data_IF_219028863534
#
_entry.id   IF_219028863534
#
_cell.length_a   1.000
_cell.length_b   1.000
_cell.length_c   1.000
_cell.angle_alpha   90.00
_cell.angle_beta   90.00
_cell.angle_gamma   90.00
#
_symmetry.space_group_name_H-M   'P 1'
#
loop_
_entity.id
_entity.type
_entity.pdbx_description
1 polymer ?
#
# COMPACT_ATOMS: atom_id res chain seq x y z
N UNK A 1 -24.30 7.92 28.67
CA UNK A 1 -24.23 7.76 27.57
C UNK A 1 -22.96 7.00 27.36
N UNK A 2 -23.21 5.55 26.41
CA UNK A 2 -21.88 4.92 26.34
C UNK A 2 -21.15 5.27 24.79
N UNK A 3 -19.81 6.03 25.42
CA UNK A 3 -18.94 6.38 24.66
C UNK A 3 -18.96 5.04 23.66
N UNK A 4 -19.13 4.68 22.49
CA UNK A 4 -18.61 3.64 21.49
C UNK A 4 -17.43 4.12 20.98
N UNK A 5 -16.04 3.20 21.24
CA UNK A 5 -15.13 3.55 20.43
C UNK A 5 -14.95 3.69 18.93
N UNK A 6 -14.84 4.69 18.27
CA UNK A 6 -14.78 4.76 16.93
C UNK A 6 -14.11 3.80 16.61
N UNK A 7 -14.37 2.92 15.74
CA UNK A 7 -12.94 1.99 15.27
C UNK A 7 -11.83 2.48 14.45
N UNK A 8 -10.65 2.06 14.97
CA UNK A 8 -9.56 2.70 14.44
C UNK A 8 -9.64 2.46 13.34
N UNK A 9 -9.43 3.38 12.39
CA UNK A 9 -8.73 3.11 10.89
C UNK A 9 -7.54 2.39 10.68
N UNK A 10 -7.47 1.55 9.97
CA UNK A 10 -5.99 0.77 10.08
C UNK A 10 -5.75 0.80 7.90
N UNK A 11 -4.13 1.00 7.64
CA UNK A 11 -4.22 0.19 7.16
C UNK A 11 -4.35 -0.77 6.48
N UNK A 12 -4.41 -1.27 5.20
CA UNK A 12 -4.39 -2.57 4.61
C UNK A 12 -3.46 -2.45 3.19
N UNK A 13 -3.33 -3.85 2.93
CA UNK A 13 -2.82 -4.59 1.74
C UNK A 13 -4.12 -4.53 1.01
N UNK A 14 -3.78 -4.18 -0.16
CA UNK A 14 -5.21 -4.67 -1.20
C UNK A 14 -4.88 -5.78 -2.04
N UNK A 15 -5.57 -6.27 -2.76
CA UNK A 15 -5.59 -7.70 -3.65
C UNK A 15 -4.09 -7.73 -4.59
N UNK A 16 -3.48 -8.18 -4.60
CA UNK A 16 -2.54 -9.12 -5.32
C UNK A 16 -2.40 -9.18 -6.64
N UNK A 17 -1.83 -8.35 -7.33
CA UNK A 17 -1.10 -9.29 -9.03
C UNK A 17 -0.30 -9.72 -8.77
N UNK A 18 -0.23 -10.92 -9.40
CA UNK A 18 1.00 -11.89 -9.22
C UNK A 18 0.34 -13.35 -9.49
N UNK A 19 1.79 -13.76 -9.46
CA UNK A 19 1.76 -15.72 -9.15
C UNK A 19 1.18 -15.75 -7.83
N UNK A 20 0.49 -17.10 -7.81
CA UNK A 20 0.49 -17.42 -6.25
C UNK A 20 0.90 -17.92 -5.14
N UNK A 21 1.07 -17.81 -4.06
CA UNK A 21 2.00 -17.31 -3.18
C UNK A 21 3.42 -18.34 -2.97
N UNK A 22 3.29 -19.44 -3.70
CA UNK A 22 4.23 -20.80 -3.27
C UNK A 22 5.75 -20.29 -3.37
N UNK A 23 5.97 -18.97 -4.23
CA UNK A 23 7.29 -19.08 -4.10
C UNK A 23 7.66 -17.19 -4.73
N UNK A 24 7.08 -16.43 -3.53
CA UNK A 24 7.03 -15.23 -3.46
C UNK A 24 8.46 -14.37 -3.17
N UNK A 25 9.48 -14.13 -4.88
CA UNK A 25 11.02 -13.54 -4.42
C UNK A 25 11.27 -11.94 -4.25
N UNK A 26 9.87 -11.34 -4.59
CA UNK A 26 10.17 -10.04 -3.99
C UNK A 26 8.86 -9.40 -4.26
N UNK A 27 8.23 -8.27 -3.33
CA UNK A 27 7.31 -7.49 -3.68
C UNK A 27 7.33 -5.65 -4.21
N UNK A 28 6.37 -5.57 -5.19
CA UNK A 28 6.32 -4.17 -5.03
C UNK A 28 5.08 -3.77 -4.24
N UNK A 29 5.33 -2.40 -3.32
CA UNK A 29 4.15 -1.62 -2.82
C UNK A 29 3.70 -0.65 -3.61
N UNK A 30 2.76 -0.46 -4.40
CA UNK A 30 2.04 0.50 -4.91
C UNK A 30 1.32 1.44 -3.68
N UNK A 31 2.02 2.79 -3.89
CA UNK A 31 1.74 4.02 -3.02
C UNK A 31 1.15 5.17 -3.72
N UNK A 32 -0.56 4.55 -3.82
CA UNK A 32 -1.46 5.52 -4.33
C UNK A 32 -1.05 7.07 -3.61
N UNK A 33 -1.59 8.03 -4.42
CA UNK A 33 -1.48 9.63 -4.28
C UNK A 33 -2.24 9.92 -3.28
N UNK A 34 -2.15 10.79 -2.61
CA UNK A 34 -3.04 11.47 -1.10
C UNK A 34 -2.69 13.07 -1.18
N UNK A 35 -3.40 13.53 -0.21
CA UNK A 35 -3.28 15.35 0.12
C UNK A 35 -2.38 15.30 1.34
N UNK A 36 -1.60 16.28 1.11
CA UNK A 36 -0.91 16.98 2.83
C UNK A 36 -1.57 17.25 3.32
N UNK A 37 -3.00 17.78 3.88
CA UNK A 37 -3.55 17.62 4.57
C UNK A 37 -4.89 17.18 4.71
N UNK A 38 -5.40 16.02 4.76
CA UNK A 38 -6.46 15.22 5.28
C UNK A 38 -6.75 14.32 5.92
N UNK A 39 -7.69 14.81 7.07
CA UNK A 39 -8.08 13.24 7.91
C UNK A 39 -9.06 12.12 7.02
N UNK A 40 -10.21 12.78 6.20
CA UNK A 40 -10.40 11.47 5.32
C UNK A 40 -9.78 10.47 4.79
N UNK A 41 -11.33 9.57 4.68
CA UNK A 41 -10.83 8.23 4.14
C UNK A 41 -10.30 8.45 2.40
N UNK A 42 -9.36 8.07 2.15
CA UNK A 42 -9.22 7.43 0.72
C UNK A 42 -10.50 6.48 0.16
N UNK A 43 -10.63 7.10 -1.13
CA UNK A 43 -11.51 6.14 -2.17
C UNK A 43 -10.60 4.97 -2.69
N UNK A 44 -11.12 3.71 -1.94
CA UNK A 44 -10.36 2.14 -2.32
C UNK A 44 -10.61 2.26 -3.85
N UNK A 45 -11.23 2.69 -4.67
CA UNK A 45 -11.43 2.69 -6.03
C UNK A 45 -10.78 3.37 -6.85
N UNK A 46 -10.58 4.79 -5.99
CA UNK A 46 -9.57 5.74 -7.05
C UNK A 46 -8.17 5.18 -6.94
N UNK A 47 -8.20 5.30 -5.45
CA UNK A 47 -6.25 4.90 -4.78
C UNK A 47 -5.86 3.78 -5.53
N UNK A 48 -6.69 2.97 -5.86
CA UNK A 48 -6.70 1.13 -6.83
C UNK A 48 -6.48 1.72 -8.13
N UNK A 49 -7.39 2.34 -8.55
CA UNK A 49 -7.41 2.57 -10.25
C UNK A 49 -5.70 3.89 -10.37
N UNK A 50 -5.34 4.66 -9.83
CA UNK A 50 -4.64 5.72 -9.99
C UNK A 50 -3.20 4.94 -9.93
N UNK A 51 -3.08 3.70 -9.63
CA UNK A 51 -1.60 2.52 -10.08
C UNK A 51 -2.01 1.07 -10.11
N UNK A 52 -2.90 1.15 -10.54
CA UNK A 52 -3.68 -0.70 -11.21
C UNK A 52 -2.68 -0.56 -12.27
N UNK A 53 -2.52 -0.06 -13.46
CA UNK A 53 -1.69 -0.09 -14.47
C UNK A 53 -0.61 0.07 -14.30
N UNK A 54 0.67 0.27 -13.52
CA UNK A 54 1.83 -0.08 -12.58
C UNK A 54 1.82 -1.56 -12.40
N UNK A 55 0.61 -1.57 -11.43
CA UNK A 55 1.06 -2.88 -10.49
C UNK A 55 0.83 -4.05 -11.99
N UNK A 56 -0.51 -3.83 -12.26
CA UNK A 56 -0.07 -5.31 -13.52
C UNK A 56 0.89 -5.47 -14.55
N UNK A 57 1.28 -3.97 -14.75
CA UNK A 57 2.88 -4.32 -15.62
C UNK A 57 3.66 -4.66 -15.00
N UNK A 58 3.98 -4.42 -13.40
CA UNK A 58 4.84 -4.98 -13.11
C UNK A 58 5.01 -6.42 -12.79
N UNK A 59 3.90 -6.86 -12.24
CA UNK A 59 3.36 -8.11 -11.91
C UNK A 59 3.84 -8.89 -13.04
N UNK A 60 3.53 -8.81 -14.83
CA UNK A 60 3.45 -9.50 -15.73
C UNK A 60 4.74 -9.55 -15.76
N UNK A 61 5.75 -8.49 -15.88
CA UNK A 61 7.14 -8.37 -16.05
C UNK A 61 7.94 -8.93 -15.52
N UNK A 62 7.79 -9.42 -14.03
CA UNK A 62 8.35 -9.72 -12.93
C UNK A 62 7.91 -11.30 -12.89
N UNK A 63 7.12 -11.91 -13.92
CA UNK A 63 6.19 -12.90 -13.39
C UNK A 63 6.97 -14.28 -12.98
N UNK A 64 8.11 -14.48 -14.19
CA UNK A 64 9.32 -15.73 -14.16
C UNK A 64 9.84 -15.39 -12.90
N UNK A 65 10.15 -14.24 -11.88
CA UNK A 65 11.03 -13.85 -11.51
C UNK A 65 10.05 -13.99 -9.93
N UNK A 66 8.47 -14.07 -10.03
CA UNK A 66 7.82 -14.87 -8.58
C UNK A 66 7.72 -12.83 -8.00
N UNK A 67 7.52 -12.20 -9.14
CA UNK A 67 7.33 -10.61 -8.29
C UNK A 67 5.29 -10.63 -8.14
N UNK A 68 5.61 -9.96 -7.09
CA UNK A 68 4.10 -9.86 -6.26
C UNK A 68 4.01 -8.43 -6.75
N UNK A 69 2.74 -7.79 -6.93
CA UNK A 69 2.37 -5.80 -6.15
C UNK A 69 1.11 -6.26 -5.51
N UNK A 70 1.10 -5.03 -4.46
CA UNK A 70 0.02 -4.89 -3.51
C UNK A 70 0.01 -3.47 -3.08
N UNK A 71 -1.55 -2.75 -3.82
CA UNK A 71 -1.78 -1.77 -3.10
C UNK A 71 -1.76 -1.66 -1.78
N UNK A 72 -1.09 -0.26 -1.38
CA UNK A 72 -1.81 0.08 0.02
C UNK A 72 -2.86 1.09 0.22
N UNK A 73 -3.69 -0.03 1.05
CA UNK A 73 -4.67 1.32 1.56
C UNK A 73 -4.71 2.12 2.79
N UNK A 74 -4.55 3.24 2.53
CA UNK A 74 -4.11 4.50 3.83
C UNK A 74 -5.14 4.53 4.26
N UNK A 75 -5.12 4.32 5.96
CA UNK A 75 -6.01 4.50 6.95
C UNK A 75 -6.94 5.68 6.88
N UNK A 76 -5.85 7.24 6.66
CA UNK A 76 -6.59 8.91 5.48
C UNK A 76 -5.56 8.69 4.55
N UNK A 77 -6.60 10.02 4.03
CA UNK A 77 -5.65 10.41 2.29
C UNK A 77 -4.33 11.67 2.61
N UNK A 78 -4.31 11.99 3.65
CA UNK A 78 -3.51 13.36 4.41
C UNK A 78 -2.26 12.65 4.84
N UNK A 79 -0.72 12.93 4.25
CA UNK A 79 0.29 13.11 5.34
C UNK A 79 -0.30 13.90 6.64
N UNK A 80 -0.82 14.74 6.80
CA UNK A 80 -0.74 15.33 8.09
C UNK A 80 0.39 16.09 9.01
N UNK A 81 1.06 17.05 8.29
CA UNK A 81 2.36 17.24 8.92
C UNK A 81 3.57 16.24 9.70
N UNK A 82 3.64 16.41 10.68
CA UNK A 82 4.45 15.95 11.90
C UNK A 82 3.85 14.28 11.91
N UNK A 83 2.82 14.04 11.54
CA UNK A 83 2.25 12.91 11.88
C UNK A 83 2.45 11.65 11.16
N UNK A 84 2.66 12.11 9.65
CA UNK A 84 3.22 11.47 8.35
C UNK A 84 2.70 10.31 8.19
N UNK A 85 1.59 10.40 8.41
CA UNK A 85 0.38 9.08 8.27
C UNK A 85 0.42 8.51 7.07
N UNK A 86 0.81 8.80 5.70
CA UNK A 86 1.35 7.73 5.24
C UNK A 86 2.28 7.64 4.68
N UNK A 87 3.30 7.50 5.65
CA UNK A 87 4.70 7.04 5.25
C UNK A 87 4.60 5.98 6.59
N UNK A 88 3.87 6.55 7.45
CA UNK A 88 3.52 5.17 8.80
C UNK A 88 2.69 4.06 8.14
N UNK A 89 2.04 4.61 7.18
CA UNK A 89 1.00 3.47 6.45
C UNK A 89 1.85 2.34 5.58
N UNK A 90 2.82 3.54 4.95
CA UNK A 90 3.45 2.18 3.78
C UNK A 90 4.90 1.73 4.76
N UNK A 91 5.22 1.84 5.46
CA UNK A 91 6.22 1.30 6.56
C UNK A 91 5.14 0.17 7.07
N UNK A 92 4.33 0.33 7.89
CA UNK A 92 3.29 -1.07 8.18
C UNK A 92 3.34 -1.62 7.07
N UNK A 93 3.24 -1.29 5.71
CA UNK A 93 2.79 -2.35 4.91
C UNK A 93 4.27 -3.20 4.23
N UNK A 94 5.40 -2.27 4.39
CA UNK A 94 6.09 -3.40 4.37
C UNK A 94 6.64 -4.50 5.35
N UNK A 95 6.17 -4.08 6.47
CA UNK A 95 6.54 -4.96 7.76
C UNK A 95 5.49 -5.96 7.48
N UNK A 96 4.21 -5.75 6.63
CA UNK A 96 3.31 -6.95 6.65
C UNK A 96 3.66 -8.09 5.38
N UNK A 97 4.32 -7.39 4.35
CA UNK A 97 4.83 -7.81 3.66
C UNK A 97 5.91 -8.91 4.12
N UNK A 98 6.80 -8.38 4.68
CA UNK A 98 7.97 -9.47 5.01
C UNK A 98 7.38 -10.42 6.09
N UNK A 99 5.99 -10.62 6.97
CA UNK A 99 5.48 -11.18 7.58
C UNK A 99 4.84 -12.36 6.66
N UNK A 100 3.91 -11.51 5.67
CA UNK A 100 3.24 -12.54 4.96
C UNK A 100 3.91 -13.55 3.90
N UNK A 101 5.45 -13.28 3.25
CA UNK A 101 6.39 -13.86 2.32
C UNK A 101 7.34 -13.68 3.16
N UNK A 102 7.73 -13.57 3.88
CA UNK A 102 9.47 -13.73 4.26
C UNK A 102 10.46 -13.04 4.23
N UNK A 103 11.25 -12.73 4.32
CA UNK A 103 12.46 -11.56 3.90
C UNK A 103 12.82 -11.48 2.46
N UNK A 104 11.84 -11.24 1.90
CA UNK A 104 11.95 -10.89 0.41
C UNK A 104 12.44 -9.65 0.39
N UNK A 105 13.21 -9.00 -0.54
CA UNK A 105 13.26 -7.73 -1.37
C UNK A 105 11.91 -6.68 -1.93
N UNK A 106 11.67 -5.58 -1.11
CA UNK A 106 10.34 -4.82 -0.94
C UNK A 106 11.21 -3.69 -1.75
N UNK A 107 10.26 -3.31 -2.39
CA UNK A 107 10.45 -2.07 -3.65
C UNK A 107 8.90 -0.83 -3.09
N UNK A 108 9.17 -0.23 -2.81
CA UNK A 108 8.02 1.08 -3.19
C UNK A 108 8.08 1.61 -4.32
N UNK A 109 6.65 1.86 -4.82
CA UNK A 109 6.20 2.53 -6.06
C UNK A 109 5.03 3.18 -5.90
N UNK A 110 5.68 4.99 -5.45
CA UNK A 110 4.67 5.87 -5.30
C UNK A 110 4.35 7.02 -5.83
N UNK A 111 2.92 8.01 -5.84
CA UNK A 111 2.61 9.38 -7.07
C UNK A 111 2.42 10.23 -6.31
N UNK A 112 2.97 11.56 -6.48
CA UNK A 112 2.30 12.29 -5.29
C UNK A 112 2.68 11.86 -3.85
N UNK A 113 1.66 12.75 -3.33
CA UNK A 113 2.03 12.26 -1.91
C UNK A 113 2.84 10.93 -1.69
N UNK A 114 2.00 10.06 -2.25
CA UNK A 114 2.28 8.24 -1.99
C UNK A 114 4.22 8.16 -2.68
N UNK A 115 4.51 8.54 -3.51
CA UNK A 115 5.98 9.03 -3.43
C UNK A 115 6.76 9.57 -2.66
N UNK A 116 6.60 10.28 -1.10
CA UNK A 116 7.07 11.20 -0.62
C UNK A 116 6.24 10.09 0.69
N UNK A 117 5.55 9.43 1.08
CA UNK A 117 5.92 7.96 2.28
C UNK A 117 6.68 7.07 1.93
#
# INVERSE_FOLDING_TARGET
>A
MAHQPTPVRRARLGRTFGPEPSAVSGVVLLLPGGDEVSGRRPSPMVATASVRALGRRLARAGRDEGLVTHVVHYRCRGWNGSEANLAADAAWAADEVVRRYGDVPVCLAGTGMGGRA
#
